data_IF_452961639175
#
_entry.id   IF_452961639175
#
_cell.length_a   1.000
_cell.length_b   1.000
_cell.length_c   1.000
_cell.angle_alpha   90.00
_cell.angle_beta   90.00
_cell.angle_gamma   90.00
#
_symmetry.space_group_name_H-M   'P 1'
#
loop_
_entity.id
_entity.type
_entity.pdbx_description
1 polymer ?
#
# COMPACT_ATOMS: atom_id res chain seq x y z
N UNK A 1 4.84 11.16 29.53
CA UNK A 1 5.09 12.78 29.98
C UNK A 1 4.24 13.58 29.54
N UNK A 2 2.73 14.46 30.20
CA UNK A 2 2.33 15.12 30.30
C UNK A 2 1.31 16.11 31.35
N UNK A 3 2.12 15.75 32.34
CA UNK A 3 1.43 15.63 33.76
C UNK A 3 2.18 16.71 34.57
N UNK A 4 3.36 17.07 34.21
CA UNK A 4 4.56 18.12 34.93
C UNK A 4 5.38 18.70 34.33
N UNK A 5 5.86 19.57 34.85
CA UNK A 5 6.69 20.28 34.43
C UNK A 5 8.26 20.09 34.93
N UNK A 6 9.29 19.87 34.41
CA UNK A 6 10.54 19.88 35.09
C UNK A 6 11.44 20.55 34.77
N UNK A 7 12.55 21.18 35.26
CA UNK A 7 14.02 22.15 34.91
C UNK A 7 14.61 20.89 33.42
N UNK A 8 15.57 21.85 32.96
CA UNK A 8 16.09 21.28 31.88
C UNK A 8 17.39 20.01 32.64
N UNK A 9 17.91 20.93 33.36
CA UNK A 9 18.80 19.92 33.77
C UNK A 9 18.51 18.69 34.47
N UNK A 10 16.89 18.58 35.10
CA UNK A 10 16.20 17.95 35.66
C UNK A 10 16.10 16.65 34.22
N UNK A 11 15.49 16.88 33.31
CA UNK A 11 15.19 16.19 31.99
C UNK A 11 16.57 15.50 31.98
N UNK A 12 17.91 16.26 31.68
CA UNK A 12 19.13 15.08 31.25
C UNK A 12 19.41 14.31 32.33
N UNK A 13 19.13 14.25 33.83
CA UNK A 13 19.27 13.40 34.57
C UNK A 13 17.83 12.32 34.92
N UNK A 14 17.05 12.21 34.40
CA UNK A 14 16.40 11.19 33.86
C UNK A 14 16.51 9.60 33.52
N UNK A 15 16.64 8.82 34.25
CA UNK A 15 16.88 7.67 34.15
C UNK A 15 15.86 6.95 32.83
N UNK A 16 16.73 6.36 32.34
CA UNK A 16 15.77 5.67 30.95
C UNK A 16 14.85 4.32 31.54
N UNK A 17 13.67 4.08 31.32
CA UNK A 17 12.66 3.41 32.04
C UNK A 17 13.57 1.75 31.26
N UNK A 18 13.03 1.02 32.43
CA UNK A 18 14.16 -0.30 32.32
C UNK A 18 13.23 -1.00 31.36
N UNK A 19 11.98 -0.65 30.53
CA UNK A 19 11.95 -1.64 29.06
C UNK A 19 12.29 -1.44 28.13
N UNK A 20 13.11 0.01 28.27
CA UNK A 20 13.71 0.54 26.82
C UNK A 20 15.23 -0.61 26.04
N UNK A 21 14.83 -1.84 26.05
CA UNK A 21 16.07 -2.88 25.88
C UNK A 21 16.93 -2.08 24.57
N UNK A 22 17.93 -2.06 24.67
CA UNK A 22 18.88 -2.59 23.65
C UNK A 22 19.51 -1.56 22.45
N UNK A 23 20.40 -1.14 22.58
CA UNK A 23 21.49 -0.39 21.52
C UNK A 23 21.82 0.72 21.72
N UNK A 24 21.55 1.89 22.64
CA UNK A 24 22.24 3.07 22.86
C UNK A 24 21.81 3.61 24.25
N UNK A 25 22.49 4.06 25.16
CA UNK A 25 22.71 4.67 26.51
C UNK A 25 21.33 6.10 26.30
N UNK A 26 20.05 6.25 25.91
CA UNK A 26 19.25 6.82 25.10
C UNK A 26 18.95 7.44 26.65
N UNK A 27 19.72 9.10 27.06
CA UNK A 27 19.64 9.75 28.00
C UNK A 27 18.33 11.11 27.65
N UNK A 28 17.47 11.25 28.47
CA UNK A 28 16.47 12.15 27.86
C UNK A 28 16.73 13.74 27.46
N UNK A 29 16.05 14.17 26.61
CA UNK A 29 16.97 15.55 25.64
C UNK A 29 15.54 16.89 26.31
N UNK A 30 15.82 17.41 26.32
CA UNK A 30 14.99 18.90 26.35
C UNK A 30 14.71 19.42 24.89
N UNK A 31 13.53 19.09 24.00
CA UNK A 31 13.23 19.63 22.97
C UNK A 31 12.04 20.65 22.74
N UNK A 32 12.38 21.48 22.06
CA UNK A 32 10.87 22.29 22.20
C UNK A 32 9.82 22.49 23.38
N UNK A 33 10.28 22.43 24.78
CA UNK A 33 9.51 23.05 25.96
C UNK A 33 9.19 21.52 26.24
N UNK A 34 9.73 20.26 25.90
CA UNK A 34 9.32 19.16 26.20
C UNK A 34 10.51 18.01 26.49
N UNK A 35 10.80 17.20 27.43
CA UNK A 35 11.28 16.55 27.78
C UNK A 35 11.39 14.94 27.26
N UNK A 36 12.25 14.25 26.46
CA UNK A 36 11.92 13.29 25.22
C UNK A 36 13.09 12.24 25.04
N UNK A 37 12.43 11.11 25.10
CA UNK A 37 13.61 9.79 24.91
C UNK A 37 14.38 9.74 23.22
N UNK A 38 13.44 9.82 22.93
CA UNK A 38 13.78 9.75 21.48
C UNK A 38 13.44 11.39 20.80
N UNK A 39 14.68 11.87 19.68
CA UNK A 39 14.34 13.47 18.90
C UNK A 39 12.92 12.72 18.01
N UNK A 40 12.25 13.86 17.74
CA UNK A 40 11.06 14.20 16.95
C UNK A 40 11.35 13.37 15.02
N UNK A 41 11.03 13.55 14.52
CA UNK A 41 10.77 13.14 13.07
C UNK A 41 11.67 14.76 12.16
N UNK A 42 12.36 14.63 11.45
CA UNK A 42 13.40 15.96 11.05
C UNK A 42 14.51 16.05 12.27
N UNK A 43 14.88 15.30 13.48
CA UNK A 43 15.87 15.54 13.85
C UNK A 43 16.30 14.40 14.30
N UNK A 44 18.64 14.85 14.72
CA UNK A 44 18.70 13.25 15.08
C UNK A 44 19.80 13.94 16.53
N UNK A 45 20.12 12.70 17.23
CA UNK A 45 20.90 12.84 18.35
C UNK A 45 22.25 13.58 18.37
N UNK A 46 22.63 14.86 18.77
CA UNK A 46 23.78 15.84 19.00
C UNK A 46 24.50 14.89 20.16
N UNK A 47 25.63 14.27 20.37
CA UNK A 47 26.38 14.15 21.45
C UNK A 47 27.64 15.25 21.45
N UNK A 48 27.11 16.16 21.41
CA UNK A 48 28.20 17.25 22.40
C UNK A 48 28.70 16.98 23.61
N UNK A 49 29.96 16.23 24.46
CA UNK A 49 30.25 15.91 25.73
C UNK A 49 29.83 16.17 26.43
N UNK A 50 28.73 17.03 26.77
CA UNK A 50 28.05 17.55 27.84
C UNK A 50 26.91 17.42 27.91
N UNK A 51 26.00 18.08 26.55
CA UNK A 51 24.45 17.84 26.52
C UNK A 51 24.10 17.02 25.45
N UNK A 52 23.12 16.29 25.68
CA UNK A 52 22.66 15.34 24.69
C UNK A 52 21.00 16.57 24.41
N UNK A 53 21.43 16.77 23.46
CA UNK A 53 20.43 17.42 23.03
C UNK A 53 20.00 17.11 21.35
N UNK A 54 18.92 17.53 20.22
CA UNK A 54 18.24 17.13 19.42
C UNK A 54 18.41 18.30 18.06
N UNK A 55 19.36 17.95 16.99
CA UNK A 55 20.06 18.85 15.62
C UNK A 55 18.78 18.61 14.63
N UNK A 56 18.41 19.47 14.37
CA UNK A 56 17.98 19.35 12.80
C UNK A 56 18.55 18.37 11.94
N UNK A 57 18.48 17.80 10.77
CA UNK A 57 18.78 16.90 10.00
C UNK A 57 19.07 18.01 8.98
N UNK A 58 20.76 17.53 8.52
CA UNK A 58 20.42 18.27 7.13
C UNK A 58 20.08 17.38 6.18
N UNK A 59 19.00 16.94 5.75
CA UNK A 59 18.45 16.21 4.63
C UNK A 59 17.71 14.89 5.94
N UNK A 60 17.16 13.62 4.78
CA UNK A 60 16.96 12.74 5.78
C UNK A 60 17.31 12.26 6.79
N UNK A 61 16.95 11.93 8.00
CA UNK A 61 17.51 11.61 9.43
C UNK A 61 17.97 10.83 9.68
N UNK A 62 19.55 10.31 9.76
CA UNK A 62 20.19 8.93 9.62
C UNK A 62 19.51 8.10 10.92
N UNK A 63 19.07 7.20 11.11
CA UNK A 63 18.58 6.81 12.74
C UNK A 63 19.55 5.11 12.43
N UNK A 64 20.34 4.95 13.31
CA UNK A 64 20.93 3.75 13.29
C UNK A 64 20.23 2.66 14.25
N UNK A 65 20.19 1.76 13.78
CA UNK A 65 19.27 0.31 14.42
C UNK A 65 20.26 -0.86 14.31
N UNK A 66 20.62 -1.85 15.37
CA UNK A 66 21.17 -2.81 15.45
C UNK A 66 20.53 -3.91 14.29
N UNK A 67 20.89 -4.54 13.82
CA UNK A 67 20.71 -5.96 13.05
C UNK A 67 19.75 -7.17 13.63
N UNK A 68 18.31 -7.54 13.33
CA UNK A 68 17.69 -8.75 13.60
C UNK A 68 17.00 -9.50 12.93
N UNK A 69 16.45 -10.30 13.63
CA UNK A 69 15.53 -11.56 13.04
C UNK A 69 14.57 -11.05 12.64
N UNK A 70 13.75 -10.82 11.82
CA UNK A 70 12.35 -9.95 11.39
C UNK A 70 11.04 -11.58 11.03
N UNK A 71 10.87 -12.14 12.11
CA UNK A 71 9.88 -13.10 11.95
C UNK A 71 8.56 -12.26 12.47
N UNK A 72 7.93 -11.61 12.48
CA UNK A 72 6.79 -11.06 12.92
C UNK A 72 6.30 -9.54 12.82
N UNK A 73 5.27 -8.95 12.68
CA UNK A 73 4.98 -7.78 12.51
C UNK A 73 5.53 -6.76 13.99
N UNK A 74 5.28 -7.32 14.61
CA UNK A 74 5.56 -6.64 16.53
C UNK A 74 7.49 -6.77 16.12
N UNK A 75 8.23 -7.64 15.99
CA UNK A 75 9.61 -7.54 15.20
C UNK A 75 10.07 -6.57 14.22
N UNK A 76 9.19 -6.47 13.27
CA UNK A 76 9.44 -5.23 11.81
C UNK A 76 9.29 -3.91 12.65
N UNK A 77 8.19 -3.84 13.56
CA UNK A 77 7.94 -2.41 13.88
C UNK A 77 9.18 -1.89 14.55
N UNK A 78 9.54 -2.99 15.30
CA UNK A 78 11.18 -2.31 16.06
C UNK A 78 12.08 -1.23 15.17
N UNK A 79 12.01 -1.32 13.65
CA UNK A 79 13.15 -1.21 12.96
C UNK A 79 12.40 -0.06 12.25
N UNK A 80 11.07 0.39 12.28
CA UNK A 80 10.78 1.73 12.09
C UNK A 80 11.07 3.21 12.48
N UNK A 81 10.94 3.93 11.44
CA UNK A 81 12.32 4.93 11.07
C UNK A 81 13.40 4.49 11.04
N UNK A 82 14.33 3.57 10.78
CA UNK A 82 15.77 3.38 10.95
C UNK A 82 16.18 3.51 9.39
N UNK A 83 17.20 3.97 9.30
CA UNK A 83 18.00 3.88 7.82
C UNK A 83 18.95 3.11 7.32
N UNK A 84 19.80 3.04 8.66
CA UNK A 84 21.07 2.31 8.81
C UNK A 84 21.07 1.21 9.71
N UNK A 85 21.36 -0.04 9.32
CA UNK A 85 21.18 -0.95 10.12
C UNK A 85 22.71 -1.27 10.39
N UNK A 86 23.01 -1.57 11.81
CA UNK A 86 24.34 -2.11 11.64
C UNK A 86 24.39 -3.91 12.19
N UNK A 87 25.26 -4.20 11.42
CA UNK A 87 25.13 -5.90 11.43
C UNK A 87 24.08 -6.42 10.57
N UNK A 88 23.60 -7.37 10.68
CA UNK A 88 22.71 -8.38 9.35
C UNK A 88 21.23 -8.17 10.26
N UNK A 89 20.56 -8.36 8.82
CA UNK A 89 18.67 -8.28 8.84
C UNK A 89 18.47 -9.49 8.22
N UNK A 90 17.85 -10.23 8.97
CA UNK A 90 17.37 -11.63 8.77
C UNK A 90 15.84 -11.43 8.59
N UNK A 91 14.64 -11.71 7.46
CA UNK A 91 13.46 -11.83 7.21
C UNK A 91 13.03 -13.16 6.89
N UNK A 92 12.21 -13.82 8.20
CA UNK A 92 11.40 -15.13 8.13
C UNK A 92 9.84 -14.91 8.41
N UNK A 93 9.23 -14.42 7.94
CA UNK A 93 7.81 -14.38 7.93
C UNK A 93 7.34 -15.03 7.70
N UNK A 94 6.02 -16.40 8.36
CA UNK A 94 5.59 -17.24 8.21
C UNK A 94 4.19 -16.69 7.72
N UNK A 95 3.65 -15.49 8.35
CA UNK A 95 2.48 -15.22 8.60
C UNK A 95 1.75 -14.18 8.77
N UNK A 96 0.58 -13.37 9.11
CA UNK A 96 -0.15 -12.66 9.46
C UNK A 96 -0.68 -11.73 8.69
N UNK A 97 -2.03 -10.54 9.36
CA UNK A 97 -2.18 -9.86 8.16
C UNK A 97 -1.97 -8.69 7.81
N UNK A 98 -1.97 -7.83 6.82
CA UNK A 98 -1.46 -6.66 6.17
C UNK A 98 -0.08 -6.85 6.33
N UNK A 99 0.65 -7.89 6.28
CA UNK A 99 1.99 -8.07 6.36
C UNK A 99 2.98 -7.28 5.57
N UNK A 100 2.57 -7.14 4.14
CA UNK A 100 3.17 -6.09 3.27
C UNK A 100 3.31 -4.65 3.50
N UNK A 101 2.26 -4.51 3.81
CA UNK A 101 1.71 -3.18 4.08
C UNK A 101 2.43 -2.27 5.72
N UNK A 102 2.59 -3.49 6.72
CA UNK A 102 3.49 -3.08 7.95
C UNK A 102 4.92 -3.22 7.64
N UNK A 103 5.29 -4.18 6.70
CA UNK A 103 6.57 -4.76 6.68
C UNK A 103 7.18 -3.20 5.58
N UNK A 104 6.10 -2.72 4.81
CA UNK A 104 6.73 -0.92 4.11
C UNK A 104 6.60 -0.11 5.00
N UNK A 105 5.78 0.08 5.62
CA UNK A 105 5.32 1.26 6.63
C UNK A 105 7.18 1.12 8.12
N UNK A 106 7.15 -0.14 8.11
CA UNK A 106 8.61 -0.46 8.58
C UNK A 106 9.61 -0.66 8.38
N UNK A 107 9.92 -0.71 7.28
CA UNK A 107 11.22 -0.83 6.63
C UNK A 107 12.09 -0.33 5.58
N UNK A 108 10.76 0.47 4.41
CA UNK A 108 10.64 1.19 3.53
C UNK A 108 12.07 2.54 4.02
N UNK A 109 12.37 2.63 5.21
CA UNK A 109 13.20 3.71 5.24
C UNK A 109 15.14 3.12 5.13
N UNK A 110 15.23 1.99 5.35
CA UNK A 110 16.41 1.60 5.66
C UNK A 110 17.02 1.87 4.26
N UNK A 111 18.44 1.92 4.24
CA UNK A 111 19.35 2.91 3.24
C UNK A 111 20.28 1.53 3.00
N UNK A 112 20.68 1.33 4.07
CA UNK A 112 22.21 0.81 4.43
C UNK A 112 22.14 -0.21 5.19
N UNK A 113 22.82 -1.42 4.75
CA UNK A 113 22.53 -2.79 5.63
C UNK A 113 24.27 -2.82 5.80
N UNK A 114 24.95 -3.15 6.99
CA UNK A 114 26.17 -3.26 7.40
C UNK A 114 26.73 -4.57 6.82
N UNK A 115 26.02 -5.88 7.55
CA UNK A 115 25.61 -6.93 7.20
C UNK A 115 25.79 -7.93 6.24
N UNK A 116 24.64 -8.94 5.99
CA UNK A 116 23.84 -9.60 4.96
C UNK A 116 22.32 -8.94 5.22
N UNK A 117 21.98 -9.38 4.04
CA UNK A 117 20.25 -9.22 4.05
C UNK A 117 19.81 -11.03 3.65
N UNK A 118 19.31 -11.74 4.77
CA UNK A 118 18.40 -13.16 4.55
C UNK A 118 17.23 -13.04 4.50
N UNK A 119 16.44 -13.44 3.32
CA UNK A 119 14.80 -13.63 3.10
C UNK A 119 15.16 -14.98 3.22
N UNK A 120 13.95 -15.89 3.94
CA UNK A 120 14.17 -17.03 3.76
C UNK A 120 12.65 -17.46 4.49
N UNK A 121 11.96 -18.51 3.56
CA UNK A 121 10.67 -19.05 4.38
C UNK A 121 9.90 -18.00 4.70
N UNK A 122 9.59 -16.81 3.12
CA UNK A 122 9.02 -15.63 4.02
C UNK A 122 7.54 -15.91 2.43
N UNK A 123 6.89 -17.13 3.20
CA UNK A 123 5.51 -17.12 2.08
C UNK A 123 4.77 -16.68 1.60
N UNK A 124 4.39 -15.33 2.50
CA UNK A 124 3.49 -14.13 2.09
C UNK A 124 3.53 -13.03 1.01
N UNK A 125 5.46 -13.22 1.10
CA UNK A 125 6.10 -12.13 0.30
C UNK A 125 6.04 -12.21 -0.88
N UNK A 126 5.93 -11.35 -1.70
CA UNK A 126 5.37 -11.34 -3.14
C UNK A 126 6.90 -10.31 -4.13
N UNK A 127 6.73 -9.50 -3.40
CA UNK A 127 7.97 -8.53 -3.83
C UNK A 127 8.77 -8.32 -2.82
N UNK A 128 10.55 -7.60 -3.09
CA UNK A 128 11.05 -7.21 -1.79
C UNK A 128 10.97 -5.37 -1.90
N UNK A 129 9.81 -5.26 -2.93
CA UNK A 129 9.55 -3.16 -3.03
C UNK A 129 9.46 -2.67 -1.56
N UNK A 130 9.01 -3.51 -0.51
CA UNK A 130 9.02 -2.94 1.16
C UNK A 130 9.81 -2.40 1.24
N UNK A 131 11.36 -2.77 0.48
CA UNK A 131 12.49 -2.23 0.80
C UNK A 131 12.78 -1.42 -0.07
N UNK A 132 11.91 -0.34 0.18
CA UNK A 132 12.22 0.85 -1.38
C UNK A 132 13.36 1.50 -1.33
N UNK A 133 13.99 2.16 -0.05
CA UNK A 133 14.99 2.97 -0.23
C UNK A 133 16.66 2.11 0.45
N UNK A 134 16.42 0.84 0.38
CA UNK A 134 17.35 0.29 0.25
C UNK A 134 18.79 0.59 -0.86
N UNK A 135 19.52 0.93 -0.72
CA UNK A 135 21.00 1.19 -1.64
C UNK A 135 22.34 0.64 -1.24
N UNK A 136 22.30 -0.39 -0.42
CA UNK A 136 23.46 -0.83 -0.07
C UNK A 136 23.57 -1.94 0.92
N UNK A 137 23.85 -2.81 0.74
CA UNK A 137 24.28 -4.32 1.64
C UNK A 137 25.86 -4.46 1.59
N UNK A 138 26.25 -4.18 2.38
CA UNK A 138 27.81 -4.08 2.70
C UNK A 138 28.42 -5.38 3.18
N UNK A 139 28.29 -5.91 3.80
CA UNK A 139 28.55 -7.93 3.72
C UNK A 139 29.51 -7.45 4.50
N UNK A 140 29.57 -6.86 5.91
CA UNK A 140 30.93 -6.98 6.60
C UNK A 140 30.79 -7.78 7.81
N UNK A 141 30.48 -8.11 8.17
CA UNK A 141 29.26 -9.40 8.80
C UNK A 141 29.06 -11.07 8.11
N UNK A 142 30.08 -11.43 7.82
CA UNK A 142 29.68 -12.51 6.43
C UNK A 142 29.78 -14.19 7.32
N UNK A 143 30.23 -14.28 8.34
CA UNK A 143 30.60 -15.06 9.56
C UNK A 143 30.13 -16.90 8.84
N UNK A 144 28.88 -16.80 8.60
CA UNK A 144 28.44 -18.02 8.37
C UNK A 144 27.98 -18.56 6.64
N UNK A 145 27.41 -17.32 6.24
CA UNK A 145 26.97 -17.08 5.08
C UNK A 145 27.90 -16.49 4.15
N UNK A 146 28.80 -17.05 3.25
CA UNK A 146 29.44 -16.23 2.18
C UNK A 146 29.22 -15.61 1.56
N UNK A 147 27.46 -14.96 1.32
CA UNK A 147 26.72 -14.27 0.75
C UNK A 147 26.09 -13.80 1.31
N UNK A 148 26.44 -11.90 0.61
CA UNK A 148 25.76 -10.71 1.32
C UNK A 148 24.31 -10.78 1.11
N UNK A 149 23.70 -11.53 0.01
CA UNK A 149 22.41 -11.52 0.05
C UNK A 149 21.77 -12.70 -0.77
N UNK A 150 21.08 -13.38 0.77
CA UNK A 150 20.40 -14.59 0.54
C UNK A 150 18.86 -14.36 0.59
N UNK A 151 18.25 -15.59 -0.55
CA UNK A 151 17.22 -15.43 -0.49
C UNK A 151 16.35 -17.02 -1.26
N UNK A 152 16.23 -17.68 -0.35
CA UNK A 152 15.71 -18.99 -0.09
C UNK A 152 14.16 -19.84 0.27
N UNK A 153 13.21 -20.67 -0.92
CA UNK A 153 12.48 -20.85 0.15
C UNK A 153 11.16 -19.89 0.20
N UNK A 154 11.14 -18.87 -0.82
CA UNK A 154 10.20 -17.78 -0.62
C UNK A 154 9.28 -18.08 -1.94
N UNK A 155 7.93 -19.39 -1.64
CA UNK A 155 7.47 -19.63 -2.15
C UNK A 155 6.33 -19.26 -3.21
N UNK A 156 5.89 -17.74 -2.71
CA UNK A 156 5.28 -16.87 -3.40
C UNK A 156 6.04 -15.60 -4.24
N UNK A 157 7.23 -15.22 -4.22
CA UNK A 157 8.58 -14.46 -4.77
C UNK A 157 8.68 -14.46 -6.14
N UNK A 158 7.55 -13.15 -6.47
CA UNK A 158 7.53 -12.76 -8.34
C UNK A 158 8.48 -11.52 -8.24
N UNK A 159 9.03 -10.93 -7.85
CA UNK A 159 9.85 -9.63 -7.46
C UNK A 159 10.57 -9.57 -7.23
N UNK A 160 11.68 -8.80 -7.10
CA UNK A 160 12.37 -8.08 -6.53
C UNK A 160 12.54 -7.13 -5.71
N UNK A 161 12.77 -5.94 -7.01
CA UNK A 161 12.55 -4.30 -6.77
C UNK A 161 11.85 -3.48 -7.99
N UNK A 162 10.99 -2.79 -7.49
CA UNK A 162 10.57 -2.28 -9.32
C UNK A 162 11.92 -1.22 -9.50
N UNK A 163 12.26 -2.16 -10.97
CA UNK A 163 13.58 -1.38 -11.14
C UNK A 163 13.54 0.21 -11.98
N UNK A 164 12.18 0.49 -12.26
CA UNK A 164 11.95 2.26 -12.58
C UNK A 164 12.15 2.98 -11.54
N UNK A 165 11.86 2.70 -10.42
CA UNK A 165 11.94 3.59 -9.53
C UNK A 165 13.66 3.25 -8.14
N UNK A 166 13.82 2.10 -8.64
CA UNK A 166 15.05 1.40 -7.55
C UNK A 166 16.55 1.50 -8.45
N UNK A 167 17.04 2.50 -8.41
CA UNK A 167 18.37 2.81 -9.02
C UNK A 167 19.73 2.48 -8.10
N UNK A 168 20.49 2.03 -8.77
CA UNK A 168 21.95 2.12 -7.75
C UNK A 168 21.95 1.30 -6.66
N UNK A 169 21.58 0.07 -6.44
CA UNK A 169 21.46 -1.01 -5.11
C UNK A 169 23.41 -1.14 -5.44
N UNK A 170 23.95 -1.36 -4.52
CA UNK A 170 25.10 -1.93 -4.19
C UNK A 170 25.05 -3.49 -3.38
N UNK A 171 25.44 -4.32 -3.62
CA UNK A 171 26.10 -5.46 -3.05
C UNK A 171 27.40 -6.01 -2.85
N UNK A 172 27.96 -5.61 -1.86
CA UNK A 172 28.72 -5.76 -1.39
C UNK A 172 29.69 -7.09 -0.20
N UNK A 173 30.70 -6.88 -0.11
CA UNK A 173 31.42 -8.10 0.63
C UNK A 173 32.62 -7.44 1.50
N UNK A 174 33.08 -7.72 2.26
CA UNK A 174 34.69 -7.11 3.22
C UNK A 174 35.79 -6.76 2.46
N UNK A 175 35.53 -7.56 1.38
CA UNK A 175 36.98 -7.56 0.46
C UNK A 175 36.93 -7.30 -1.18
N UNK A 176 35.69 -7.02 -1.50
CA UNK A 176 35.07 -7.39 -2.68
C UNK A 176 33.53 -6.70 -2.90
N UNK A 177 32.99 -7.74 -4.60
CA UNK A 177 31.88 -7.68 -4.82
C UNK A 177 31.45 -8.78 -4.08
N UNK A 178 29.86 -8.17 -3.75
CA UNK A 178 29.03 -9.26 -2.78
C UNK A 178 28.66 -10.82 -3.58
N UNK A 179 28.38 -11.56 -2.83
CA UNK A 179 27.96 -12.81 -3.49
C UNK A 179 26.30 -12.80 -3.28
N UNK A 180 26.15 -13.47 -4.11
CA UNK A 180 24.01 -13.27 -4.04
C UNK A 180 23.69 -14.95 -3.72
N UNK A 181 22.88 -15.59 -3.31
CA UNK A 181 21.97 -16.86 -3.09
C UNK A 181 20.76 -16.89 -3.24
N UNK A 182 20.47 -17.89 -4.63
CA UNK A 182 18.98 -17.62 -4.79
C UNK A 182 18.58 -19.24 -5.11
N UNK A 183 17.67 -20.10 -4.14
CA UNK A 183 17.24 -21.17 -3.61
C UNK A 183 16.07 -21.19 -3.98
N UNK A 184 15.17 -22.39 -4.39
CA UNK A 184 13.72 -22.62 -4.02
C UNK A 184 12.80 -21.29 -3.84
N UNK A 185 12.82 -20.54 -4.95
CA UNK A 185 12.15 -19.23 -5.39
C UNK A 185 11.36 -19.52 -6.86
N UNK A 186 9.99 -20.66 -6.73
CA UNK A 186 9.27 -21.12 -7.91
C UNK A 186 9.09 -19.99 -8.66
N UNK A 187 8.42 -18.83 -8.21
CA UNK A 187 7.43 -18.13 -8.96
C UNK A 187 8.37 -17.05 -9.19
N UNK A 188 10.16 -17.03 -8.87
CA UNK A 188 11.19 -15.72 -8.82
C UNK A 188 11.49 -16.06 -10.32
N UNK A 189 11.39 -15.20 -11.74
CA UNK A 189 12.28 -15.63 -12.98
C UNK A 189 13.54 -15.23 -13.18
N UNK A 190 14.03 -16.82 -13.34
CA UNK A 190 15.75 -16.08 -13.31
C UNK A 190 16.42 -14.69 -14.02
N UNK A 191 15.63 -13.95 -15.17
CA UNK A 191 16.42 -12.86 -15.73
C UNK A 191 16.02 -12.00 -14.65
N UNK A 192 15.29 -11.86 -13.87
CA UNK A 192 14.56 -10.86 -13.08
C UNK A 192 15.84 -10.85 -11.58
N UNK A 193 16.85 -12.36 -11.65
CA UNK A 193 18.25 -12.22 -10.69
C UNK A 193 19.24 -11.83 -11.81
N UNK A 194 19.15 -12.00 -12.98
CA UNK A 194 20.19 -11.21 -13.99
C UNK A 194 20.21 -9.63 -14.15
N UNK A 195 18.60 -9.27 -13.74
CA UNK A 195 18.43 -8.08 -13.83
C UNK A 195 19.20 -7.39 -12.73
N UNK A 196 18.69 -8.05 -11.65
CA UNK A 196 19.64 -7.33 -10.05
C UNK A 196 21.55 -7.53 -10.21
N UNK A 197 21.67 -8.59 -10.82
CA UNK A 197 23.21 -8.70 -11.02
C UNK A 197 23.62 -7.68 -11.94
N UNK A 198 23.15 -7.23 -13.23
CA UNK A 198 23.43 -6.21 -13.75
C UNK A 198 23.74 -4.62 -12.94
N UNK A 199 22.29 -4.71 -12.38
CA UNK A 199 21.67 -3.78 -12.27
C UNK A 199 22.73 -3.14 -10.63
N UNK A 200 23.40 -4.21 -9.66
CA UNK A 200 24.31 -4.17 -8.56
C UNK A 200 25.66 -4.34 -8.56
N UNK A 201 25.95 -4.03 -10.63
CA UNK A 201 27.64 -4.38 -10.65
C UNK A 201 28.35 -5.47 -10.90
N UNK A 202 27.40 -6.74 -10.41
CA UNK A 202 28.06 -8.20 -9.85
C UNK A 202 28.24 -8.89 -11.00
N UNK A 203 29.63 -9.89 -10.69
CA UNK A 203 30.02 -10.68 -11.70
C UNK A 203 29.12 -11.79 -12.19
N UNK A 204 29.35 -12.81 -12.93
CA UNK A 204 28.37 -13.76 -13.33
C UNK A 204 28.36 -14.65 -11.90
N UNK A 205 27.38 -15.35 -11.93
CA UNK A 205 26.89 -16.26 -10.99
C UNK A 205 27.14 -17.81 -11.28
N UNK A 206 27.24 -18.91 -10.56
CA UNK A 206 27.58 -20.50 -10.71
C UNK A 206 25.83 -20.31 -10.55
N UNK A 207 25.71 -22.00 -10.84
CA UNK A 207 24.43 -22.62 -10.28
C UNK A 207 24.11 -22.98 -8.88
N UNK A 208 25.38 -23.17 -8.40
CA UNK A 208 26.01 -23.67 -6.84
C UNK A 208 25.17 -22.01 -5.91
N UNK A 209 25.31 -21.05 -7.13
CA UNK A 209 24.80 -19.60 -6.02
C UNK A 209 23.55 -18.93 -6.85
N UNK A 210 22.94 -19.46 -8.10
CA UNK A 210 21.74 -18.79 -8.52
C UNK A 210 21.37 -20.37 -8.73
N UNK A 211 20.13 -21.33 -8.64
CA UNK A 211 19.77 -22.40 -9.05
C UNK A 211 18.57 -22.15 -9.88
N UNK A 212 18.80 -22.45 -11.38
CA UNK A 212 18.18 -22.94 -12.68
C UNK A 212 17.02 -23.51 -12.05
N UNK A 213 16.72 -24.79 -11.67
CA UNK A 213 15.59 -25.17 -11.58
C UNK A 213 14.65 -25.78 -10.36
N UNK A 214 15.34 -24.60 -9.30
CA UNK A 214 14.01 -24.07 -8.38
C UNK A 214 13.89 -22.68 -8.15
N UNK A 215 14.19 -21.88 -9.44
CA UNK A 215 14.00 -20.34 -9.30
C UNK A 215 13.07 -20.48 -10.65
N UNK A 216 11.81 -19.65 -10.41
CA UNK A 216 10.91 -19.85 -11.53
C UNK A 216 10.26 -21.11 -12.56
N UNK A 217 10.52 -22.43 -11.54
CA UNK A 217 9.94 -23.37 -12.20
C UNK A 217 8.28 -23.57 -12.09
N UNK A 218 7.62 -22.90 -11.42
CA UNK A 218 6.05 -23.00 -11.44
C UNK A 218 5.29 -22.06 -11.94
N UNK A 219 6.19 -20.57 -12.97
CA UNK A 219 5.29 -19.83 -13.23
C UNK A 219 5.97 -19.54 -14.99
N UNK A 220 4.97 -18.98 -15.31
CA UNK A 220 5.67 -18.36 -16.78
C UNK A 220 6.36 -17.64 -16.65
N UNK A 221 7.70 -17.87 -16.95
CA UNK A 221 8.70 -16.03 -16.93
C UNK A 221 8.70 -15.91 -18.52
N UNK A 222 8.36 -16.18 -19.51
CA UNK A 222 7.99 -15.93 -21.20
C UNK A 222 7.07 -14.76 -21.54
N UNK A 223 6.94 -13.79 -20.88
CA UNK A 223 5.36 -13.17 -20.27
C UNK A 223 5.44 -12.21 -21.84
N UNK A 224 4.24 -12.41 -22.61
CA UNK A 224 4.17 -11.40 -23.71
C UNK A 224 3.11 -10.15 -22.94
N UNK A 225 3.51 -8.91 -23.56
CA UNK A 225 2.28 -8.10 -23.15
C UNK A 225 0.79 -8.33 -24.05
N UNK A 226 -0.11 -8.87 -23.13
CA UNK A 226 -1.70 -8.54 -23.08
C UNK A 226 -2.24 -7.25 -23.33
N UNK A 227 -2.46 -6.72 -25.34
CA UNK A 227 -3.64 -5.55 -24.98
C UNK A 227 -4.65 -5.82 -24.45
N UNK A 228 -5.37 -5.04 -23.71
CA UNK A 228 -6.19 -4.78 -23.49
C UNK A 228 -7.17 -3.25 -23.42
N UNK A 229 -8.61 -3.34 -23.07
CA UNK A 229 -9.08 -1.78 -23.36
C UNK A 229 -10.50 -1.87 -22.18
N UNK A 230 -10.78 -0.66 -21.96
CA UNK A 230 -11.85 -1.03 -21.33
C UNK A 230 -12.98 -0.11 -22.07
N UNK A 231 -14.04 -1.05 -22.42
CA UNK A 231 -15.30 -0.65 -23.32
C UNK A 231 -16.40 0.52 -22.55
N UNK A 232 -17.65 -0.70 -22.53
CA UNK A 232 -18.74 0.28 -21.38
C UNK A 232 -18.14 0.33 -19.82
N UNK A 233 -18.92 1.89 -19.44
CA UNK A 233 -18.65 1.89 -18.10
C UNK A 233 -20.02 2.50 -17.39
N UNK A 234 -20.77 1.78 -16.77
CA UNK A 234 -21.50 2.21 -15.97
C UNK A 234 -21.14 2.57 -14.47
N UNK A 235 -22.35 3.00 -13.60
CA UNK A 235 -21.53 4.20 -12.35
C UNK A 235 -21.34 2.52 -11.11
N UNK A 236 -21.80 1.41 -11.77
CA UNK A 236 -21.24 0.43 -10.67
C UNK A 236 -20.08 -0.44 -11.17
N UNK A 237 -20.03 -0.69 -12.69
CA UNK A 237 -19.18 -1.38 -13.32
C UNK A 237 -18.72 -1.12 -14.64
N UNK A 238 -18.04 -1.95 -15.32
CA UNK A 238 -17.11 -1.61 -16.44
C UNK A 238 -16.85 -2.65 -17.19
N UNK A 239 -16.81 -3.07 -18.50
CA UNK A 239 -16.35 -3.95 -19.30
C UNK A 239 -14.95 -3.96 -19.90
N UNK A 240 -14.39 -5.24 -19.60
CA UNK A 240 -12.51 -4.83 -19.74
C UNK A 240 -12.68 -6.05 -20.89
N UNK A 241 -11.81 -5.54 -22.20
CA UNK A 241 -11.85 -5.97 -23.28
C UNK A 241 -10.28 -6.47 -23.78
N UNK A 242 -10.03 -7.88 -24.18
CA UNK A 242 -8.90 -7.99 -24.22
C UNK A 242 -8.42 -9.35 -25.78
N UNK A 243 -7.77 -9.14 -26.57
CA UNK A 243 -7.01 -9.76 -27.74
C UNK A 243 -6.89 -11.50 -26.91
N UNK A 244 -7.92 -12.24 -27.60
CA UNK A 244 -7.38 -13.59 -27.05
C UNK A 244 -5.62 -14.35 -26.99
N UNK A 245 -4.99 -14.43 -26.11
CA UNK A 245 -3.78 -14.90 -26.27
C UNK A 245 -3.63 -16.27 -27.32
N UNK A 246 -3.25 -16.35 -28.42
CA UNK A 246 -3.02 -17.36 -29.26
C UNK A 246 -1.44 -17.70 -28.92
N UNK A 247 -1.59 -19.28 -28.33
CA UNK A 247 -0.54 -20.41 -27.87
C UNK A 247 -0.10 -21.52 -28.92
N UNK A 248 0.61 -22.10 -29.00
CA UNK A 248 1.02 -23.08 -29.65
C UNK A 248 0.21 -24.53 -29.63
N UNK A 249 -0.04 -24.64 -28.34
CA UNK A 249 -1.13 -25.50 -27.80
C UNK A 249 -2.26 -24.96 -26.76
N UNK A 250 -3.34 -24.64 -27.80
CA UNK A 250 -4.53 -24.11 -27.00
C UNK A 250 -4.92 -24.74 -25.85
N UNK A 251 -4.62 -25.80 -25.78
CA UNK A 251 -5.04 -26.69 -24.28
C UNK A 251 -4.26 -26.15 -23.25
N UNK A 252 -3.08 -25.69 -23.55
CA UNK A 252 -2.29 -25.53 -22.40
C UNK A 252 -2.97 -23.48 -21.59
N UNK A 253 -3.68 -22.62 -22.42
CA UNK A 253 -4.64 -21.80 -21.45
C UNK A 253 -5.91 -22.70 -21.05
N UNK A 254 -5.88 -22.24 -19.40
CA UNK A 254 -6.70 -22.80 -19.15
C UNK A 254 -7.57 -22.00 -19.04
N UNK A 255 -7.18 -20.50 -19.25
CA UNK A 255 -8.19 -19.00 -18.63
C UNK A 255 -7.48 -17.70 -18.64
N UNK A 256 -8.10 -16.78 -18.41
CA UNK A 256 -7.64 -15.78 -17.64
C UNK A 256 -7.78 -14.83 -16.43
N UNK A 257 -7.26 -14.27 -15.59
CA UNK A 257 -7.26 -13.80 -14.46
C UNK A 257 -7.26 -12.44 -14.52
N UNK A 258 -8.41 -11.51 -14.48
CA UNK A 258 -8.40 -9.79 -14.43
C UNK A 258 -8.33 -9.52 -12.41
N UNK A 259 -7.51 -8.90 -12.68
CA UNK A 259 -6.88 -7.84 -11.50
C UNK A 259 -7.77 -6.63 -11.51
N UNK A 260 -8.26 -6.01 -10.29
CA UNK A 260 -9.04 -5.12 -10.16
C UNK A 260 -8.66 -4.60 -8.80
N UNK A 261 -8.49 -2.91 -8.33
CA UNK A 261 -8.42 -2.26 -6.86
C UNK A 261 -9.18 -0.96 -7.08
N UNK A 262 -9.45 -0.43 -6.36
CA UNK A 262 -9.58 1.39 -6.08
C UNK A 262 -8.55 1.73 -6.41
N UNK A 263 -8.09 2.97 -7.16
CA UNK A 263 -6.72 2.99 -7.37
C UNK A 263 -6.52 4.66 -7.59
N UNK A 264 -6.58 5.61 -6.04
CA UNK A 264 -6.71 6.99 -6.47
C UNK A 264 -5.67 7.76 -6.72
N UNK A 265 -4.49 7.36 -6.78
CA UNK A 265 -3.63 7.67 -7.79
C UNK A 265 -2.79 6.49 -9.01
N UNK A 266 -2.06 7.04 -10.16
CA UNK A 266 -1.84 6.13 -11.47
C UNK A 266 -0.37 5.45 -11.51
N UNK A 267 0.22 5.32 -10.28
CA UNK A 267 1.39 4.93 -10.16
C UNK A 267 1.73 3.74 -9.10
N UNK A 268 0.35 2.61 -9.37
CA UNK A 268 0.26 1.00 -9.20
C UNK A 268 1.22 0.24 -10.15
N UNK A 269 2.02 -0.70 -8.90
CA UNK A 269 2.34 -1.45 -9.59
C UNK A 269 1.36 -2.82 -9.47
N UNK A 270 1.61 -4.16 -10.29
CA UNK A 270 0.76 -5.42 -10.25
C UNK A 270 1.15 -6.09 -8.22
N UNK A 271 1.72 -5.76 -7.91
CA UNK A 271 3.02 -6.24 -6.89
C UNK A 271 2.24 -5.10 -5.51
N UNK A 272 1.61 -3.93 -5.83
CA UNK A 272 1.33 -3.29 -4.12
C UNK A 272 0.23 -4.00 -3.23
N UNK A 273 0.65 -3.97 -2.02
CA UNK A 273 -1.00 -4.08 -1.29
C UNK A 273 -1.03 -5.31 -1.42
N UNK A 274 -0.02 -6.24 -2.05
CA UNK A 274 -0.67 -7.93 -2.14
C UNK A 274 0.50 -8.71 -1.16
N UNK A 275 -0.54 -9.26 -0.41
CA UNK A 275 0.02 -10.28 0.43
C UNK A 275 -0.36 -11.81 -0.74
N UNK A 276 0.86 -13.00 -0.19
CA UNK A 276 -0.10 -14.48 -0.98
C UNK A 276 -1.28 -14.87 -0.27
N UNK A 277 -1.57 -14.48 0.98
CA UNK A 277 -2.88 -15.08 1.54
C UNK A 277 -4.09 -13.88 0.94
N UNK A 278 -4.34 -13.19 0.02
CA UNK A 278 -5.19 -12.28 -0.21
C UNK A 278 -6.23 -11.48 0.71
N UNK A 279 -5.10 -10.62 1.30
CA UNK A 279 -6.29 -9.99 2.05
C UNK A 279 -6.74 -8.70 1.84
N UNK A 280 -5.90 -7.83 1.35
CA UNK A 280 -6.15 -6.54 1.44
C UNK A 280 -5.57 -5.44 0.06
N UNK A 281 -5.63 -6.06 -1.40
CA UNK A 281 -4.99 -5.62 -2.13
C UNK A 281 -6.41 -5.95 -3.27
N UNK A 282 -5.80 -6.26 -4.14
CA UNK A 282 -6.28 -6.83 -5.15
C UNK A 282 -7.74 -7.77 -5.74
N UNK A 283 -8.58 -7.10 -5.79
CA UNK A 283 -9.81 -7.86 -6.05
C UNK A 283 -9.76 -8.83 -7.61
N UNK A 284 -9.79 -10.64 -7.74
CA UNK A 284 -9.69 -11.22 -8.30
C UNK A 284 -10.96 -12.22 -9.05
N UNK A 285 -10.96 -11.73 -10.67
CA UNK A 285 -12.27 -12.42 -11.29
C UNK A 285 -11.37 -13.44 -12.06
N UNK A 286 -11.61 -14.80 -12.00
CA UNK A 286 -11.33 -16.19 -12.84
C UNK A 286 -12.10 -15.62 -14.08
N UNK A 287 -11.81 -16.12 -15.37
CA UNK A 287 -12.33 -15.57 -16.95
C UNK A 287 -12.06 -16.92 -17.53
N UNK A 288 -12.83 -17.88 -18.01
CA UNK A 288 -12.34 -19.18 -18.90
C UNK A 288 -11.94 -18.96 -20.37
N UNK A 289 -11.23 -19.47 -20.89
CA UNK A 289 -11.13 -19.47 -22.16
C UNK A 289 -11.49 -19.69 -22.83
N UNK A 290 -12.87 -20.33 -22.70
CA UNK A 290 -13.73 -21.24 -23.58
C UNK A 290 -15.02 -19.81 -23.56
N UNK A 291 -14.99 -19.05 -22.17
CA UNK A 291 -16.38 -18.38 -22.47
C UNK A 291 -16.33 -17.40 -24.09
N UNK A 292 -17.57 -17.08 -24.23
CA UNK A 292 -18.09 -16.91 -25.65
C UNK A 292 -17.24 -15.62 -25.91
N UNK A 293 -16.36 -15.52 -26.57
CA UNK A 293 -15.91 -14.40 -27.76
C UNK A 293 -17.24 -13.71 -28.53
N UNK A 294 -18.33 -12.79 -27.71
CA UNK A 294 -18.83 -13.04 -28.67
C UNK A 294 -19.00 -11.55 -29.28
N UNK A 295 -17.80 -10.43 -29.51
CA UNK A 295 -17.63 -9.08 -30.27
C UNK A 295 -16.66 -9.41 -31.14
N UNK A 296 -16.83 -9.67 -32.57
CA UNK A 296 -16.07 -9.09 -33.67
C UNK A 296 -16.12 -7.38 -33.62
N UNK A 297 -14.63 -7.05 -33.14
CA UNK A 297 -14.16 -5.59 -33.22
C UNK A 297 -14.55 -5.18 -35.02
N UNK A 298 -15.08 -3.87 -35.16
CA UNK A 298 -14.73 -3.17 -36.37
C UNK A 298 -14.40 -4.15 -37.12
N UNK A 299 -12.63 -4.20 -37.08
CA UNK A 299 -11.89 -5.01 -37.75
C UNK A 299 -11.41 -6.32 -37.44
N UNK A 300 -13.41 -6.97 -37.34
CA UNK A 300 -12.99 -8.73 -37.33
C UNK A 300 -12.33 -9.29 -36.80
N UNK A 301 -11.10 -8.69 -35.62
CA UNK A 301 -10.69 -9.13 -34.57
C UNK A 301 -11.73 -9.86 -33.49
N UNK A 302 -11.51 -10.84 -32.73
CA UNK A 302 -12.24 -11.46 -31.78
C UNK A 302 -11.91 -11.25 -30.86
N UNK A 303 -12.39 -10.53 -29.69
CA UNK A 303 -12.16 -9.92 -28.69
C UNK A 303 -12.62 -10.88 -27.07
N UNK A 304 -12.28 -11.43 -25.97
CA UNK A 304 -12.63 -11.62 -24.73
C UNK A 304 -13.05 -10.34 -23.98
N UNK A 305 -14.28 -10.45 -23.34
CA UNK A 305 -14.72 -9.46 -22.76
C UNK A 305 -15.58 -10.58 -21.19
N UNK A 306 -15.20 -8.92 -20.37
CA UNK A 306 -15.65 -9.62 -19.00
C UNK A 306 -16.24 -8.37 -18.44
N UNK A 307 -17.55 -8.47 -17.57
CA UNK A 307 -17.93 -7.31 -17.06
C UNK A 307 -17.40 -7.08 -15.68
N UNK A 308 -16.80 -6.28 -15.12
CA UNK A 308 -16.74 -6.37 -13.22
C UNK A 308 -17.64 -5.19 -12.91
N UNK A 309 -18.21 -5.99 -11.85
CA UNK A 309 -19.51 -5.47 -11.34
C UNK A 309 -19.18 -5.30 -9.46
N UNK A 310 -19.91 -4.33 -9.18
CA UNK A 310 -20.13 -3.93 -7.92
C UNK A 310 -18.82 -2.69 -7.62
N UNK A 311 -18.71 -2.00 -8.45
CA UNK A 311 -17.80 -0.99 -8.35
C UNK A 311 -18.27 0.22 -7.69
N UNK A 312 -17.63 1.29 -6.76
CA UNK A 312 -18.30 2.65 -6.79
C UNK A 312 -18.57 3.47 -7.74
N UNK A 313 -19.53 4.49 -7.22
CA UNK A 313 -19.80 5.65 -8.54
C UNK A 313 -18.22 6.34 -8.47
N UNK A 314 -17.99 6.72 -9.88
CA UNK A 314 -17.05 7.89 -9.86
C UNK A 314 -16.01 7.82 -9.19
N UNK A 315 -15.30 6.71 -9.42
CA UNK A 315 -14.31 5.63 -8.42
C UNK A 315 -13.15 5.23 -9.84
N UNK A 316 -11.96 5.51 -9.02
CA UNK A 316 -10.85 5.30 -10.39
C UNK A 316 -10.62 4.20 -10.11
N UNK A 317 -10.64 3.27 -10.91
CA UNK A 317 -10.04 1.71 -10.50
C UNK A 317 -8.71 1.49 -11.28
N UNK A 318 -7.56 0.27 -10.99
CA UNK A 318 -6.52 0.12 -11.62
C UNK A 318 -6.98 -1.13 -11.97
N UNK A 319 -6.49 -1.47 -13.15
CA UNK A 319 -6.82 -2.99 -13.61
C UNK A 319 -5.95 -3.70 -14.26
N UNK A 320 -5.71 -5.23 -14.12
CA UNK A 320 -4.57 -5.79 -15.12
C UNK A 320 -5.17 -7.35 -15.17
N UNK A 321 -4.89 -8.14 -16.62
CA UNK A 321 -5.43 -8.80 -16.89
C UNK A 321 -4.03 -10.25 -17.30
N UNK A 322 -4.26 -10.85 -16.54
CA UNK A 322 -3.06 -12.53 -16.62
C UNK A 322 -3.63 -13.62 -17.62
N UNK A 323 -2.96 -14.10 -17.83
CA UNK A 323 -3.17 -15.53 -18.45
C UNK A 323 -2.87 -16.63 -17.25
N UNK A 324 -3.87 -17.24 -16.98
CA UNK A 324 -3.56 -18.97 -16.38
C UNK A 324 -3.26 -19.83 -17.35
N UNK A 325 -2.62 -20.51 -17.17
CA UNK A 325 -1.68 -21.81 -18.11
C UNK A 325 -1.42 -23.09 -16.96
N UNK A 326 -1.21 -24.24 -17.65
CA UNK A 326 -0.93 -25.29 -17.00
C UNK A 326 0.71 -25.09 -16.73
N UNK A 327 1.06 -25.97 -15.56
CA UNK A 327 2.35 -25.75 -14.92
C UNK A 327 3.32 -26.12 -15.91
N UNK A 328 2.90 -27.31 -16.46
CA UNK A 328 4.46 -27.44 -17.57
C UNK A 328 4.86 -26.15 -18.24
N UNK A 329 3.72 -25.21 -18.45
CA UNK A 329 3.97 -24.08 -20.14
C UNK A 329 4.69 -23.08 -19.25
N UNK A 330 5.37 -22.54 -19.80
CA UNK A 330 6.82 -21.90 -19.57
C UNK A 330 6.12 -19.89 -20.16
N UNK A 331 5.53 -20.30 -21.22
CA UNK A 331 4.92 -19.21 -21.67
C UNK A 331 3.85 -18.91 -21.48
N UNK A 332 3.30 -17.28 -21.01
CA UNK A 332 1.99 -16.67 -20.74
C UNK A 332 2.28 -15.05 -21.40
N UNK A 333 0.96 -14.59 -20.82
CA UNK A 333 0.79 -13.22 -21.22
C UNK A 333 0.13 -12.08 -20.08
N UNK A 334 0.85 -11.11 -19.68
CA UNK A 334 0.01 -10.54 -19.22
C UNK A 334 0.00 -8.86 -19.16
N UNK A 335 -0.97 -8.46 -19.14
CA UNK A 335 -1.29 -6.66 -19.17
C UNK A 335 -0.52 -5.91 -18.20
N UNK A 336 -0.67 -4.73 -19.08
CA UNK A 336 -0.46 -2.74 -18.17
C UNK A 336 -1.09 -3.02 -17.19
N UNK A 337 -0.61 -2.59 -16.18
CA UNK A 337 -1.61 -1.57 -15.27
C UNK A 337 -2.51 -0.45 -15.95
N UNK A 338 -3.82 -1.02 -16.25
CA UNK A 338 -4.21 0.38 -17.29
C UNK A 338 -5.55 0.48 -15.91
N UNK A 339 -6.08 1.86 -15.87
CA UNK A 339 -7.02 2.48 -15.24
C UNK A 339 -7.70 3.36 -15.71
N UNK A 340 -9.50 3.14 -15.27
CA UNK A 340 -10.66 3.49 -15.70
C UNK A 340 -11.43 4.50 -14.40
N UNK A 341 -11.97 5.31 -14.93
CA UNK A 341 -13.09 5.82 -13.59
C UNK A 341 -14.56 4.93 -14.04
N UNK A 342 -15.25 4.86 -13.05
CA UNK A 342 -16.69 4.45 -13.04
C UNK A 342 -17.50 5.92 -13.60
N UNK A 343 -19.15 5.83 -13.90
CA UNK A 343 -19.51 6.79 -14.26
C UNK A 343 -20.16 7.56 -13.24
N UNK A 344 -20.20 8.82 -13.30
CA UNK A 344 -21.33 9.33 -11.93
C UNK A 344 -22.42 8.70 -11.51
N UNK A 345 -23.10 9.21 -10.42
CA UNK A 345 -24.53 8.88 -9.75
C UNK A 345 -25.11 9.64 -9.26
N UNK A 346 -26.01 10.07 -9.25
CA UNK A 346 -26.75 10.94 -8.36
C UNK A 346 -25.87 10.95 -6.78
N UNK A 347 -25.85 12.53 -6.29
CA UNK A 347 -24.70 12.00 -4.73
C UNK A 347 -25.84 11.93 -3.45
N UNK A 348 -25.47 11.70 -2.53
CA UNK A 348 -26.29 11.01 -1.35
C UNK A 348 -26.81 12.64 -1.11
N UNK A 349 -27.85 12.15 0.41
CA UNK A 349 -28.20 13.66 0.71
C UNK A 349 -27.04 14.47 1.39
N UNK A 350 -27.23 15.47 1.29
CA UNK A 350 -26.81 16.71 2.23
C UNK A 350 -26.50 16.26 3.75
N UNK A 351 -26.25 16.52 4.36
CA UNK A 351 -25.50 15.88 5.89
C UNK A 351 -25.85 17.34 6.78
N UNK A 352 -26.25 16.93 7.79
CA UNK A 352 -26.39 18.04 9.42
C UNK A 352 -27.02 19.52 8.45
N UNK A 353 -28.15 19.36 7.99
CA UNK A 353 -28.86 20.43 7.97
C UNK A 353 -29.41 21.28 8.75
N UNK A 354 -28.92 22.51 8.97
CA UNK A 354 -29.38 23.44 10.06
C UNK A 354 -29.93 24.60 9.50
N UNK A 355 -31.36 25.34 10.52
CA UNK A 355 -31.92 26.25 9.53
C UNK A 355 -31.87 27.40 10.79
N UNK A 356 -31.88 28.53 10.64
CA UNK A 356 -32.15 29.18 12.05
C UNK A 356 -32.63 30.37 11.25
N UNK A 357 -33.04 31.50 12.05
CA UNK A 357 -33.34 32.97 11.54
C UNK A 357 -33.00 34.16 12.46
N UNK A 358 -32.00 35.04 11.93
CA UNK A 358 -31.92 35.97 12.51
C UNK A 358 -33.24 37.52 12.43
N UNK A 359 -34.08 37.59 11.48
CA UNK A 359 -34.86 38.68 11.32
C UNK A 359 -36.25 37.47 10.91
N UNK A 360 -37.36 38.26 11.17
CA UNK A 360 -38.84 37.57 10.75
C UNK A 360 -38.95 37.56 8.47
N UNK A 361 -38.09 38.21 8.31
CA UNK A 361 -38.11 38.07 6.68
C UNK A 361 -36.82 37.03 6.19
N UNK A 362 -35.95 36.25 6.99
CA UNK A 362 -34.57 35.81 6.46
C UNK A 362 -34.60 34.59 7.08
N UNK A 363 -33.86 33.16 6.65
CA UNK A 363 -33.73 32.29 6.98
C UNK A 363 -32.53 32.08 6.67
N UNK A 364 -31.89 31.52 7.43
CA UNK A 364 -30.10 31.09 7.04
C UNK A 364 -30.02 29.90 7.16
N UNK A 365 -29.39 29.37 6.28
CA UNK A 365 -29.37 27.27 5.79
C UNK A 365 -28.11 26.71 5.91
N UNK A 366 -27.50 26.07 6.50
CA UNK A 366 -25.90 25.67 6.49
C UNK A 366 -26.50 24.37 6.61
N UNK A 367 -25.34 23.67 5.79
CA UNK A 367 -25.29 22.20 5.70
C UNK A 367 -23.45 21.26 5.55
N UNK A 368 -23.50 20.06 5.97
CA UNK A 368 -22.31 19.50 5.63
C UNK A 368 -22.42 18.93 3.95
N UNK A 369 -21.97 18.65 3.28
CA UNK A 369 -21.84 18.35 1.69
C UNK A 369 -22.28 16.57 2.26
N UNK A 370 -22.70 16.13 0.73
CA UNK A 370 -23.13 14.54 1.26
C UNK A 370 -22.11 13.80 1.46
N UNK A 371 -22.34 12.30 1.90
CA UNK A 371 -21.35 11.30 2.22
C UNK A 371 -20.82 11.16 0.66
N UNK A 372 -21.32 10.55 0.25
CA UNK A 372 -21.01 9.99 -1.24
C UNK A 372 -21.76 11.16 -2.12
N UNK A 373 -20.26 11.60 -2.63
CA UNK A 373 -20.41 12.81 -4.07
C UNK A 373 -21.15 12.11 -5.05
N UNK A 374 -20.64 10.95 -5.77
CA UNK A 374 -20.80 9.94 -6.30
C UNK A 374 -20.10 11.04 -7.64
N UNK A 375 -19.73 11.85 -8.00
CA UNK A 375 -19.45 13.02 -8.95
C UNK A 375 -18.58 14.25 -8.35
N UNK A 376 -18.18 15.22 -9.34
CA UNK A 376 -17.75 16.64 -8.90
C UNK A 376 -19.46 17.56 -8.64
N UNK A 377 -19.11 17.68 -7.18
CA UNK A 377 -20.46 19.02 -7.02
C UNK A 377 -20.85 19.84 -7.68
N UNK A 378 -21.71 20.55 -8.59
CA UNK A 378 -21.41 21.79 -9.12
C UNK A 378 -21.91 22.85 -8.22
N UNK A 379 -23.93 22.48 -7.70
CA UNK A 379 -24.16 23.36 -7.06
C UNK A 379 -25.63 22.36 -6.33
N UNK A 380 -25.85 22.93 -5.37
CA UNK A 380 -27.26 22.33 -4.48
C UNK A 380 -28.26 23.31 -4.95
N UNK A 381 -29.76 22.47 -5.00
CA UNK A 381 -31.16 22.79 -5.08
C UNK A 381 -31.80 22.80 -3.93
N UNK A 382 -32.13 24.33 -3.85
CA UNK A 382 -32.93 24.53 -2.48
C UNK A 382 -34.68 24.57 -2.52
N UNK A 383 -35.49 23.95 -2.32
CA UNK A 383 -36.97 24.24 -2.37
C UNK A 383 -37.30 24.62 -0.74
N UNK A 384 -37.84 25.40 -1.23
CA UNK A 384 -38.86 25.75 0.20
C UNK A 384 -40.34 25.99 -0.17
N UNK A 385 -41.25 25.25 0.43
CA UNK A 385 -42.92 25.48 0.65
C UNK A 385 -43.46 26.24 1.80
N UNK A 386 -44.30 27.09 1.70
CA UNK A 386 -44.97 28.15 2.91
C UNK A 386 -46.02 26.40 3.39
N UNK A 387 -45.90 26.28 4.22
CA UNK A 387 -46.76 24.85 5.52
C UNK A 387 -47.21 25.68 6.09
N UNK A 388 -48.89 25.40 5.54
CA UNK A 388 -49.68 26.57 6.44
C UNK A 388 -50.30 26.07 7.64
N UNK A 389 -50.47 27.21 8.51
CA UNK A 389 -50.93 26.26 10.07
C UNK A 389 -52.04 25.63 10.32
N UNK A 390 -51.87 24.66 10.29
CA UNK A 390 -52.88 23.56 10.49
C UNK A 390 -54.23 24.31 11.65
N UNK A 391 -55.63 24.00 11.43
CA UNK A 391 -56.44 25.10 11.92
C UNK A 391 -56.87 24.12 13.07
N UNK A 392 -56.71 22.22 13.09
CA UNK A 392 -57.21 21.94 14.02
C UNK A 392 -56.69 21.54 14.96
N UNK A 393 -54.97 22.09 15.14
CA UNK A 393 -54.10 22.25 16.13
C UNK A 393 -54.27 23.25 16.70
N UNK A 394 -54.79 24.78 15.75
CA UNK A 394 -55.07 25.92 16.95
C UNK A 394 -56.65 25.93 17.44
N UNK A 395 -57.58 25.86 16.70
CA UNK A 395 -58.58 25.42 17.12
C UNK A 395 -59.15 24.78 18.69
N UNK A 396 -58.37 23.32 18.68
CA UNK A 396 -58.80 22.62 19.66
C UNK A 396 -57.82 22.92 20.95
N UNK A 397 -56.84 24.16 20.52
CA UNK A 397 -55.95 24.39 21.89
C UNK A 397 -56.77 25.29 22.69
N UNK A 398 -56.95 25.03 24.10
CA UNK A 398 -57.31 26.46 25.09
C UNK A 398 -56.25 27.04 25.82
N UNK A 399 -55.94 28.23 25.12
CA UNK A 399 -54.82 28.98 25.58
C UNK A 399 -54.72 29.74 26.65
N UNK A 400 -56.36 29.75 27.39
CA UNK A 400 -56.37 30.14 28.81
C UNK A 400 -56.07 28.76 29.73
N UNK A 401 -55.95 27.95 29.57
CA UNK A 401 -55.91 26.87 30.80
C UNK A 401 -54.45 26.22 30.39
N UNK A 402 -53.83 25.92 29.18
CA UNK A 402 -52.91 25.62 29.03
C UNK A 402 -51.61 26.57 28.71
N UNK A 403 -50.77 26.64 29.77
CA UNK A 403 -49.70 27.96 29.87
C UNK A 403 -48.61 26.91 29.02
N UNK A 404 -48.01 27.69 27.68
CA UNK A 404 -46.40 27.76 27.53
C UNK A 404 -45.74 25.63 27.55
N UNK A 405 -45.69 25.33 26.00
CA UNK A 405 -44.86 24.33 25.68
C UNK A 405 -43.56 24.90 25.12
N UNK A 406 -42.77 25.36 25.88
CA UNK A 406 -41.32 25.62 25.22
C UNK A 406 -41.62 24.68 23.89
N UNK A 407 -41.69 25.75 22.71
CA UNK A 407 -41.32 25.55 21.24
C UNK A 407 -40.03 24.64 20.88
N UNK A 408 -40.33 23.24 21.19
CA UNK A 408 -39.00 22.32 20.18
C UNK A 408 -39.15 22.87 19.04
N UNK A 409 -38.86 23.54 18.07
CA UNK A 409 -38.85 23.66 16.53
C UNK A 409 -38.40 22.54 16.20
N UNK A 410 -39.68 22.01 15.46
CA UNK A 410 -39.74 20.78 14.76
C UNK A 410 -38.90 21.22 13.32
N UNK A 411 -37.75 20.31 12.75
CA UNK A 411 -37.62 20.95 11.40
C UNK A 411 -38.51 21.20 10.54
N UNK A 412 -38.95 21.81 9.93
CA UNK A 412 -39.53 22.35 8.66
C UNK A 412 -38.97 20.79 7.43
N UNK A 413 -39.33 19.74 6.88
CA UNK A 413 -39.33 19.07 5.74
C UNK A 413 -38.68 20.34 4.59
N UNK A 414 -37.17 21.11 4.81
CA UNK A 414 -37.03 21.45 3.18
C UNK A 414 -36.33 19.92 3.63
N UNK A 415 -36.22 19.16 1.97
CA UNK A 415 -35.55 18.86 1.14
C UNK A 415 -34.59 19.20 0.51
N UNK A 416 -33.19 18.84 0.66
CA UNK A 416 -32.30 19.76 -0.03
C UNK A 416 -31.67 18.30 -0.95
N UNK A 417 -31.62 18.84 -1.91
CA UNK A 417 -31.22 17.06 -3.05
C UNK A 417 -29.95 17.80 -3.92
#
# INVERSE_FOLDING_TARGET
MNHRCIEEDQCLRLEKPREAVNGKNYSYKPFNGSCVLECPPGYTDEESSDKASCKKCEGPCQKECTGMNVDSIATAQKLRGCTHIVGSLEIQIRGGKNIVKELEESLSMIQVIDGYLKIVRSFPLISLSFLKNLRAIRGNDIDNSKYSLLVMDNQNLQELWDWDTHDGIKILSKDGPGRIFFHLNPKLCLYKIETLRKKAGLGPFTEYDVAPNSNGDKVACNVTELMTMVGKKSPWGAVIEWEPFVHHDARSLLGYVVYYIEAPHRNMTPYDARDACGGDGWKVDDVSATSNTTETNKFGKKLHTHYLSQLKPYTQYAYYVRTYTIATERAGAQSKVMYFRTMPEAPSQPRSLIIWSNSSSELILSWLPPLHKNGNLTHYRIFGRWEPDDPNFIDQRNYCEEREYRYRLFPSFLDVD
#
